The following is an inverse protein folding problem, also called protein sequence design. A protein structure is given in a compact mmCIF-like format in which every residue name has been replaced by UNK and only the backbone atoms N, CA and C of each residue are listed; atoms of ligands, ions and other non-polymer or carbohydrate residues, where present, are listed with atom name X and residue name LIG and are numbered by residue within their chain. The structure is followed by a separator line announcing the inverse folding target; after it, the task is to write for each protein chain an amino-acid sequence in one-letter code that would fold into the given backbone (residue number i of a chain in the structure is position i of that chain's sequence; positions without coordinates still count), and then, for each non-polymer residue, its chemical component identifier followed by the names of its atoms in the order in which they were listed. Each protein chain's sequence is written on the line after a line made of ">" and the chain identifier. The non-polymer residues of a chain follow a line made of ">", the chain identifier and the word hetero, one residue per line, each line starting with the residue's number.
data_IF_717120467777
#
_entry.id   IF_717120467777
#
_cell.length_a   1.000
_cell.length_b   1.000
_cell.length_c   1.000
_cell.angle_alpha   90.00
_cell.angle_beta   90.00
_cell.angle_gamma   90.00
#
_symmetry.space_group_name_H-M   'P 1'
#
loop_
_entity.id
_entity.type
_entity.pdbx_description
1 polymer ?
#
# COMPACT_ATOMS: atom_id res chain seq x y z
N UNK A 1 -3.98 9.38 18.07
CA UNK A 1 -5.13 10.26 17.42
C UNK A 1 -5.04 10.73 16.20
N UNK A 2 -3.61 10.97 15.75
CA UNK A 2 -3.83 12.00 13.97
C UNK A 2 -3.99 10.36 13.25
N UNK A 3 -3.06 9.55 13.31
CA UNK A 3 -3.13 8.32 12.18
C UNK A 3 -5.11 7.67 12.90
N UNK A 4 -5.70 7.88 13.48
CA UNK A 4 -7.14 7.50 13.62
C UNK A 4 -7.76 8.46 12.58
N UNK A 5 -8.28 9.95 12.78
CA UNK A 5 -8.57 10.56 12.13
C UNK A 5 -8.76 10.52 10.75
N UNK A 6 -7.47 10.44 10.19
CA UNK A 6 -6.94 10.34 9.06
C UNK A 6 -7.36 9.29 8.39
N UNK A 7 -7.53 7.82 9.14
CA UNK A 7 -8.02 6.74 8.43
C UNK A 7 -9.19 6.55 8.19
N UNK A 8 -9.88 7.32 8.93
CA UNK A 8 -11.42 7.63 9.12
C UNK A 8 -12.37 8.68 8.57
N UNK A 9 -11.03 9.57 7.34
CA UNK A 9 -11.50 11.07 6.57
C UNK A 9 -11.16 10.48 4.99
N UNK A 10 -11.07 9.23 4.88
CA UNK A 10 -10.53 8.94 3.54
C UNK A 10 -11.61 9.63 2.20
N UNK A 11 -11.08 10.20 1.22
CA UNK A 11 -11.70 11.06 0.09
C UNK A 11 -10.61 10.83 -1.10
N UNK A 12 -10.74 9.65 -2.11
CA UNK A 12 -10.34 9.71 -3.28
C UNK A 12 -10.21 11.03 -4.17
N UNK A 13 -11.05 12.21 -3.93
CA UNK A 13 -11.20 12.85 -5.00
C UNK A 13 -10.20 14.19 -5.10
N UNK A 14 -9.35 14.10 -3.84
CA UNK A 14 -8.54 15.07 -3.63
C UNK A 14 -6.65 15.55 -3.76
N UNK A 15 -6.72 14.28 -4.88
CA UNK A 15 -5.53 13.98 -5.75
C UNK A 15 -4.20 13.21 -4.74
N UNK A 16 -3.17 13.64 -4.81
CA UNK A 16 -1.53 13.06 -5.14
C UNK A 16 -1.50 13.01 -3.36
N UNK A 17 -1.68 13.99 -2.62
CA UNK A 17 -1.12 14.42 -1.54
C UNK A 17 -2.15 13.42 -0.70
N UNK A 18 -3.18 13.30 -0.75
CA UNK A 18 -4.07 12.09 0.23
C UNK A 18 -3.44 10.72 -0.04
N UNK A 19 -3.16 10.30 -1.71
CA UNK A 19 -2.10 9.22 -1.55
C UNK A 19 -0.51 9.00 -0.82
N UNK A 20 -0.26 9.94 -0.47
CA UNK A 20 0.98 10.09 -0.11
C UNK A 20 0.79 9.57 1.32
N UNK A 21 -0.11 10.60 1.62
CA UNK A 21 -0.56 10.55 3.35
C UNK A 21 -1.12 9.40 3.47
N UNK A 22 -1.74 8.73 2.98
CA UNK A 22 -2.62 7.12 2.84
C UNK A 22 -1.92 6.18 3.68
N UNK A 23 -0.31 6.03 2.02
CA UNK A 23 0.44 5.13 2.03
C UNK A 23 1.18 4.58 3.03
N UNK A 24 1.71 5.97 3.03
CA UNK A 24 2.39 6.73 4.55
C UNK A 24 1.80 6.16 5.82
N UNK A 25 0.60 6.26 6.23
CA UNK A 25 -0.14 5.76 7.49
C UNK A 25 -0.26 4.31 7.04
N UNK A 26 -0.64 3.65 5.89
CA UNK A 26 -0.31 2.34 6.00
C UNK A 26 0.87 1.49 6.25
N UNK A 27 1.91 1.95 5.37
CA UNK A 27 3.34 1.84 6.16
C UNK A 27 3.97 2.30 7.71
N UNK A 28 3.66 2.81 8.22
CA UNK A 28 3.52 3.16 9.94
C UNK A 28 2.64 2.40 10.52
N UNK A 29 1.31 1.66 10.08
CA UNK A 29 0.49 0.83 10.28
C UNK A 29 0.73 -0.64 10.65
N UNK A 30 1.60 -0.96 9.24
CA UNK A 30 2.45 -2.09 9.13
C UNK A 30 3.56 -2.26 9.90
N UNK A 31 4.61 -1.54 9.74
CA UNK A 31 5.63 -1.32 10.49
C UNK A 31 5.06 -1.63 11.88
N UNK A 32 4.44 -1.07 12.61
CA UNK A 32 3.89 -0.95 14.20
C UNK A 32 3.77 -2.23 14.22
N UNK A 33 2.15 -2.79 13.54
CA UNK A 33 2.06 -3.98 13.68
C UNK A 33 3.28 -4.83 14.12
N UNK A 34 4.33 -4.92 12.98
CA UNK A 34 5.23 -5.96 12.83
C UNK A 34 5.74 -6.01 14.33
N UNK A 35 6.35 -4.88 14.82
CA UNK A 35 7.03 -4.37 15.75
C UNK A 35 6.43 -4.99 17.20
N UNK A 36 5.12 -5.01 16.95
CA UNK A 36 4.63 -5.42 18.46
C UNK A 36 4.86 -7.11 18.38
N UNK A 37 4.62 -7.96 17.33
CA UNK A 37 4.03 -9.26 16.32
C UNK A 37 5.84 -9.46 16.89
N UNK A 38 6.70 -8.75 16.23
CA UNK A 38 7.80 -9.48 16.67
C UNK A 38 8.54 -9.74 18.06
N UNK A 39 8.07 -9.32 18.92
CA UNK A 39 8.23 -8.90 20.31
C UNK A 39 9.74 -7.78 20.82
N UNK A 40 9.42 -7.13 19.82
CA UNK A 40 10.47 -6.18 20.26
C UNK A 40 9.76 -4.80 20.47
N UNK A 41 9.00 -5.18 20.81
CA UNK A 41 8.15 -3.69 21.65
C UNK A 41 8.32 -3.78 23.19
N UNK A 42 8.28 -2.79 24.10
CA UNK A 42 8.65 -3.26 25.33
C UNK A 42 7.08 -3.02 25.56
N UNK A 43 5.87 -3.69 25.79
CA UNK A 43 4.92 -3.65 25.98
C UNK A 43 4.32 -5.13 26.46
N UNK A 44 3.38 -4.66 27.66
CA UNK A 44 2.83 -5.80 28.41
C UNK A 44 2.03 -6.36 27.24
N UNK A 45 2.07 -7.99 28.12
CA UNK A 45 0.80 -8.79 27.22
C UNK A 45 -0.65 -8.31 27.31
N UNK A 46 -1.14 -7.69 28.48
CA UNK A 46 -2.00 -6.76 27.95
C UNK A 46 -2.10 -6.02 26.56
N UNK A 47 -1.20 -4.49 27.10
CA UNK A 47 -1.01 -3.95 25.73
C UNK A 47 -0.60 -4.46 23.85
N UNK A 48 0.21 -5.27 24.18
CA UNK A 48 0.16 -5.79 23.28
C UNK A 48 -1.24 -6.51 22.66
N UNK A 49 -2.11 -7.57 23.09
CA UNK A 49 -3.30 -7.40 22.91
C UNK A 49 -4.17 -6.72 22.70
N UNK A 50 -4.61 -5.47 23.06
CA UNK A 50 -5.04 -4.01 22.83
C UNK A 50 -4.33 -3.71 20.76
N UNK A 51 -3.28 -4.03 21.09
CA UNK A 51 -2.55 -2.95 20.11
C UNK A 51 -2.44 -4.00 19.10
N UNK A 52 -2.89 -5.28 18.95
CA UNK A 52 -3.17 -6.39 17.74
C UNK A 52 -4.47 -6.74 17.34
N UNK A 53 -5.49 -6.19 18.43
CA UNK A 53 -6.88 -5.93 17.95
C UNK A 53 -7.23 -4.73 17.51
N UNK A 54 -6.47 -3.97 17.50
CA UNK A 54 -6.72 -2.63 17.30
C UNK A 54 -5.98 -2.51 15.37
N UNK A 55 -4.47 -2.96 15.66
CA UNK A 55 -4.11 -3.69 14.02
C UNK A 55 -4.90 -4.15 13.15
N UNK A 56 -5.61 -5.64 13.40
CA UNK A 56 -6.22 -6.26 13.28
C UNK A 56 -8.03 -5.05 12.45
N UNK A 57 -8.36 -4.67 13.19
CA UNK A 57 -9.19 -3.31 12.90
C UNK A 57 -8.88 -2.96 12.05
N UNK A 58 -7.48 -1.81 11.89
CA UNK A 58 -7.08 -1.15 10.94
C UNK A 58 -7.00 -1.59 9.46
N UNK A 59 -6.43 -3.19 9.54
CA UNK A 59 -5.97 -3.69 8.33
C UNK A 59 -7.91 -4.05 7.42
N UNK A 60 -8.34 -4.49 8.63
CA UNK A 60 -10.01 -4.45 7.98
C UNK A 60 -10.95 -3.25 6.80
N UNK A 61 -10.38 -2.15 7.60
CA UNK A 61 -10.41 -0.72 6.80
C UNK A 61 -9.25 -0.62 5.80
N UNK A 62 -8.35 -0.70 5.60
CA UNK A 62 -7.24 -1.44 4.38
C UNK A 62 -8.07 -1.82 3.60
N UNK A 63 -8.73 -3.23 3.77
CA UNK A 63 -9.15 -4.01 2.83
C UNK A 63 -10.10 -3.00 2.14
N UNK A 64 -10.93 -2.25 2.77
CA UNK A 64 -12.13 -1.93 2.24
C UNK A 64 -11.61 -0.50 1.23
N UNK A 65 -10.53 -0.06 1.78
CA UNK A 65 -10.02 1.32 1.31
C UNK A 65 -9.22 0.83 -0.27
N UNK A 66 -8.91 -0.53 -0.25
CA UNK A 66 -8.43 -0.98 -1.81
C UNK A 66 -9.18 -1.58 -2.00
N UNK A 67 -10.68 -1.81 -2.05
CA UNK A 67 -11.40 -2.44 -2.94
C UNK A 67 -12.35 -0.80 -3.72
N UNK A 68 -12.43 -0.25 -2.47
CA UNK A 68 -13.01 1.41 -3.15
C UNK A 68 -12.09 1.67 -4.10
N UNK A 69 -10.77 1.59 -4.37
CA UNK A 69 -9.51 2.16 -5.50
C UNK A 69 -9.90 1.84 -6.69
N UNK A 70 -11.05 1.16 -7.09
CA UNK A 70 -11.77 1.40 -8.28
C UNK A 70 -11.83 2.40 -8.99
N UNK A 71 -11.53 3.56 -8.48
CA UNK A 71 -11.64 4.88 -9.24
C UNK A 71 -10.56 5.78 -9.52
N UNK A 72 -9.29 5.10 -10.38
CA UNK A 72 -8.26 5.51 -10.76
C UNK A 72 -8.25 7.20 -11.45
N UNK A 73 -9.77 6.96 -11.67
CA UNK A 73 -9.69 8.47 -12.64
C UNK A 73 -9.60 9.48 -11.61
N UNK A 74 -10.31 9.69 -10.58
CA UNK A 74 -10.77 10.80 -9.56
C UNK A 74 -8.68 11.39 -9.09
N UNK A 75 -8.04 10.16 -9.18
CA UNK A 75 -7.04 11.20 -8.62
C UNK A 75 -5.90 11.66 -9.11
N UNK A 76 -6.09 11.41 -10.75
CA UNK A 76 -5.39 12.12 -11.98
C UNK A 76 -5.98 13.62 -11.99
N UNK A 77 -7.39 13.85 -11.51
CA UNK A 77 -7.64 15.65 -11.90
C UNK A 77 -7.34 16.49 -10.75
N UNK A 78 -6.97 16.15 -9.78
CA UNK A 78 -5.85 16.71 -8.66
C UNK A 78 -3.83 16.67 -8.69
N UNK A 79 -3.54 15.69 -9.52
CA UNK A 79 -2.55 15.73 -9.67
C UNK A 79 -1.51 16.16 -10.72
N UNK A 80 -2.36 17.30 -11.77
CA UNK A 80 -2.05 17.85 -13.37
C UNK A 80 -1.76 19.18 -12.98
N UNK A 81 -1.88 19.97 -11.89
CA UNK A 81 -1.78 21.32 -11.44
C UNK A 81 -0.41 21.73 -11.47
N UNK A 82 -0.16 21.95 -12.54
CA UNK A 82 0.69 22.91 -12.92
C UNK A 82 2.08 23.23 -12.16
N UNK A 83 3.25 23.01 -11.64
CA UNK A 83 4.55 23.72 -11.39
C UNK A 83 4.70 24.86 -12.44
N UNK A 84 4.84 26.30 -11.48
CA UNK A 84 5.08 27.53 -12.27
C UNK A 84 6.30 27.78 -13.45
N UNK A 85 6.81 26.90 -13.53
CA UNK A 85 8.07 26.93 -14.42
C UNK A 85 8.41 26.03 -15.67
N UNK A 86 7.15 24.74 -15.83
CA UNK A 86 6.90 24.41 -16.95
C UNK A 86 6.30 22.64 -16.46
N UNK A 87 5.90 21.83 -17.76
CA UNK A 87 4.62 21.14 -17.44
C UNK A 87 5.50 20.01 -16.69
N UNK A 88 5.57 19.86 -15.59
CA UNK A 88 6.39 18.22 -15.35
C UNK A 88 5.11 17.30 -14.71
N UNK A 89 4.77 17.17 -16.00
CA UNK A 89 3.85 15.97 -15.94
C UNK A 89 4.30 14.87 -14.91
N UNK A 90 4.13 14.69 -14.36
CA UNK A 90 4.98 13.68 -13.26
C UNK A 90 3.71 11.96 -13.66
N UNK A 91 4.48 11.44 -14.19
CA UNK A 91 3.37 10.02 -14.56
C UNK A 91 2.82 9.69 -13.74
N UNK A 92 1.55 9.89 -13.10
CA UNK A 92 0.90 9.61 -11.95
C UNK A 92 0.96 7.93 -11.70
N UNK A 93 0.49 7.34 -12.49
CA UNK A 93 1.07 5.40 -11.93
C UNK A 93 2.39 5.29 -11.88
N UNK A 94 3.47 5.98 -12.20
CA UNK A 94 4.68 5.66 -11.32
C UNK A 94 4.91 5.86 -10.03
N UNK A 95 3.94 6.93 -9.56
CA UNK A 95 4.56 7.62 -8.22
C UNK A 95 3.12 6.40 -7.17
N UNK A 96 2.46 6.13 -7.89
CA UNK A 96 1.00 5.06 -7.13
C UNK A 96 1.90 4.13 -7.09
N UNK A 97 2.45 3.04 -8.14
CA UNK A 97 3.10 1.80 -8.10
C UNK A 97 4.44 1.83 -7.39
N UNK A 98 5.12 3.23 -6.88
CA UNK A 98 6.25 3.38 -5.97
C UNK A 98 5.62 2.81 -4.59
N UNK A 99 4.51 3.97 -4.35
CA UNK A 99 4.05 3.79 -3.33
C UNK A 99 3.50 2.35 -2.62
N UNK A 100 2.77 1.83 -3.63
CA UNK A 100 2.60 0.29 -3.54
C UNK A 100 3.19 -0.77 -3.63
N UNK A 101 4.23 -0.46 -3.50
CA UNK A 101 5.20 -1.25 -3.66
C UNK A 101 6.07 -1.30 -1.97
N UNK A 102 6.56 0.11 -2.08
CA UNK A 102 7.29 0.35 -0.60
C UNK A 102 6.36 0.71 0.55
N UNK A 103 4.81 0.97 0.69
CA UNK A 103 4.29 1.19 1.43
C UNK A 103 3.45 0.18 2.02
N UNK A 104 3.04 -0.77 1.09
CA UNK A 104 1.63 -1.72 1.15
C UNK A 104 2.38 -3.17 1.04
N UNK A 105 3.00 -3.27 -0.15
CA UNK A 105 3.59 -5.03 -0.58
C UNK A 105 4.65 -5.07 0.07
N UNK A 106 5.75 -4.43 -0.06
CA UNK A 106 7.08 -4.87 0.79
C UNK A 106 6.77 -5.40 2.25
N UNK A 107 6.18 -4.47 2.77
CA UNK A 107 5.67 -4.26 4.65
C UNK A 107 4.90 -5.33 4.80
N UNK A 108 3.78 -6.07 4.05
CA UNK A 108 2.92 -6.98 4.07
C UNK A 108 3.76 -8.40 4.11
N UNK A 109 4.84 -8.45 2.71
CA UNK A 109 5.60 -9.55 3.20
C UNK A 109 6.38 -9.70 3.77
N UNK A 110 6.89 -8.33 4.27
CA UNK A 110 7.68 -8.72 5.64
C UNK A 110 6.83 -8.64 7.13
N UNK A 111 5.26 -8.38 7.14
CA UNK A 111 4.40 -9.08 8.08
C UNK A 111 4.50 -10.57 7.76
N UNK A 112 4.13 -10.71 7.10
CA UNK A 112 3.59 -12.15 6.37
C UNK A 112 4.71 -12.94 7.31
N UNK A 113 6.33 -12.80 6.67
CA UNK A 113 7.29 -13.38 7.25
C UNK A 113 8.22 -13.46 8.93
N UNK A 114 7.31 -12.59 9.70
CA UNK A 114 7.31 -12.73 11.15
C UNK A 114 6.75 -13.65 12.02
N UNK A 115 6.65 -14.80 13.16
CA UNK A 115 6.33 -15.68 13.37
C UNK A 115 5.21 -14.94 14.15
N UNK A 116 3.70 -15.31 13.89
CA UNK A 116 2.47 -14.88 13.93
C UNK A 116 1.88 -13.55 13.26
N UNK A 117 2.52 -13.11 12.33
CA UNK A 117 2.48 -11.83 11.92
C UNK A 117 1.04 -11.99 10.61
N UNK A 118 1.77 -13.46 10.12
CA UNK A 118 0.77 -14.56 8.86
C UNK A 118 -0.97 -14.44 9.48
N UNK A 119 -0.94 -14.57 10.98
CA UNK A 119 -2.40 -14.50 11.15
C UNK A 119 -3.12 -13.18 11.33
N UNK A 120 -2.62 -12.02 11.53
CA UNK A 120 -2.82 -10.65 11.34
C UNK A 120 -3.31 -10.77 9.79
N UNK A 121 -2.60 -11.32 8.55
CA UNK A 121 -3.05 -11.02 7.19
C UNK A 121 -4.39 -11.76 6.97
N UNK A 122 -5.33 -11.56 6.08
CA UNK A 122 -6.10 -12.05 5.68
C UNK A 122 -6.07 -11.92 4.43
N UNK A 123 -6.61 -13.47 3.61
CA UNK A 123 -6.41 -13.71 2.13
C UNK A 123 -7.24 -12.30 1.93
N UNK A 124 -8.14 -12.38 1.94
CA UNK A 124 -8.99 -10.90 1.25
C UNK A 124 -8.12 -9.53 1.24
N UNK A 125 -7.44 -9.40 2.62
CA UNK A 125 -6.29 -8.37 2.27
C UNK A 125 -5.46 -8.34 0.88
N UNK A 126 -5.09 -9.58 0.83
CA UNK A 126 -3.90 -10.37 -0.42
C UNK A 126 -4.74 -10.04 -1.34
N UNK A 127 -5.71 -10.50 -1.49
CA UNK A 127 -6.88 -10.53 -2.87
C UNK A 127 -7.16 -8.77 -3.10
N UNK A 128 -7.27 -7.95 -2.43
CA UNK A 128 -7.53 -6.49 -2.57
C UNK A 128 -6.15 -5.98 -2.85
N UNK A 129 -4.96 -6.03 -2.52
CA UNK A 129 -4.33 -5.65 -3.51
C UNK A 129 -4.00 -5.73 -4.78
N UNK A 130 -4.24 -6.90 -4.83
CA UNK A 130 -3.85 -7.12 -6.60
C UNK A 130 -4.87 -7.11 -7.21
N UNK A 131 -6.59 -6.85 -6.45
CA UNK A 131 -7.34 -6.19 -7.33
C UNK A 131 -7.29 -4.70 -7.53
N UNK A 132 -7.10 -4.12 -6.53
CA UNK A 132 -5.93 -2.75 -7.01
C UNK A 132 -4.93 -2.09 -7.72
N UNK A 133 -4.45 -3.24 -7.99
CA UNK A 133 -3.18 -3.09 -9.17
C UNK A 133 -3.88 -3.64 -10.66
N UNK A 134 -4.44 -4.63 -10.18
CA UNK A 134 -5.70 -4.99 -12.09
C UNK A 134 -5.78 -4.24 -12.26
N UNK A 135 -6.93 -3.10 -11.95
CA UNK A 135 -7.91 -2.07 -11.94
C UNK A 135 -7.04 -0.60 -12.46
N UNK A 136 -5.45 -0.75 -12.09
CA UNK A 136 -5.00 0.33 -12.46
C UNK A 136 -4.24 0.25 -13.89
N UNK A 137 -3.49 -1.59 -14.01
CA UNK A 137 -3.25 -1.77 -15.39
C UNK A 137 -4.60 -1.50 -16.29
N UNK A 138 -5.77 -1.36 -15.98
CA UNK A 138 -6.78 -1.52 -17.02
C UNK A 138 -6.85 0.01 -17.27
N UNK A 139 -6.91 0.75 -15.99
CA UNK A 139 -7.32 2.29 -16.44
C UNK A 139 -6.03 3.20 -17.26
N UNK A 140 -4.99 2.21 -17.27
CA UNK A 140 -3.72 2.35 -18.02
C UNK A 140 -2.61 1.62 -18.56
N UNK A 141 -3.51 1.27 -19.77
CA UNK A 141 -3.37 0.03 -20.68
C UNK A 141 -1.92 0.26 -21.80
N UNK A 142 -1.72 1.18 -21.78
CA UNK A 142 -0.42 1.50 -22.63
C UNK A 142 0.37 2.07 -21.78
N UNK A 143 1.39 1.18 -21.72
CA UNK A 143 3.10 2.31 -21.01
C UNK A 143 3.79 3.45 -21.48
N UNK A 144 3.54 4.24 -21.31
CA UNK A 144 4.35 5.52 -21.53
C UNK A 144 5.72 5.34 -22.01
N UNK A 145 6.13 5.78 -23.07
CA UNK A 145 7.37 5.76 -23.25
C UNK A 145 8.95 6.50 -23.14
N UNK A 146 9.81 6.36 -22.64
CA UNK A 146 10.67 7.14 -22.17
C UNK A 146 11.47 8.34 -22.81
N UNK A 147 10.93 9.60 -22.14
CA UNK A 147 11.75 10.36 -22.60
C UNK A 147 12.50 11.14 -21.66
N UNK A 148 13.85 10.88 -22.02
CA UNK A 148 14.94 11.23 -21.70
C UNK A 148 15.61 12.12 -20.62
N UNK A 149 15.62 12.84 -19.82
CA UNK A 149 15.99 13.97 -18.96
C UNK A 149 15.39 14.33 -17.84
N UNK A 150 14.26 13.47 -16.91
CA UNK A 150 13.83 14.23 -15.79
C UNK A 150 13.94 13.35 -14.50
N UNK A 151 14.60 13.80 -13.73
CA UNK A 151 14.71 12.89 -12.49
C UNK A 151 13.50 12.16 -11.70
N UNK A 152 12.52 11.37 -12.54
CA UNK A 152 11.07 11.17 -12.40
C UNK A 152 11.71 9.56 -12.48
N UNK A 153 11.59 8.28 -12.04
CA UNK A 153 11.88 6.89 -12.39
C UNK A 153 10.75 6.26 -12.93
N UNK A 154 11.49 6.05 -14.23
CA UNK A 154 10.08 5.18 -15.12
C UNK A 154 9.83 3.96 -14.89
N UNK A 155 9.02 3.56 -15.48
CA UNK A 155 8.95 1.62 -15.11
C UNK A 155 9.63 1.00 -15.77
N UNK A 156 11.04 1.17 -14.90
CA UNK A 156 11.69 -0.43 -14.44
C UNK A 156 10.56 -1.02 -13.63
N UNK A 157 10.31 -2.32 -13.73
CA UNK A 157 9.21 -2.96 -12.78
C UNK A 157 8.11 -3.03 -12.94
N UNK A 158 6.85 -2.86 -13.25
CA UNK A 158 6.15 -3.50 -13.99
C UNK A 158 6.15 -4.82 -13.58
N UNK A 159 6.99 -5.77 -14.12
CA UNK A 159 7.57 -7.10 -14.07
C UNK A 159 7.80 -7.35 -12.43
N UNK A 160 8.32 -5.71 -11.59
CA UNK A 160 8.72 -5.70 -10.57
C UNK A 160 7.07 -5.84 -9.51
N UNK A 161 5.78 -5.28 -9.89
CA UNK A 161 4.99 -5.16 -9.16
C UNK A 161 4.30 -6.69 -9.11
N UNK A 162 4.26 -7.37 -10.12
CA UNK A 162 3.61 -8.49 -10.50
C UNK A 162 4.25 -9.70 -9.78
N UNK A 163 5.33 -9.55 -9.75
CA UNK A 163 7.09 -10.15 -8.99
C UNK A 163 6.86 -10.33 -7.82
N UNK A 164 6.35 -9.06 -7.29
CA UNK A 164 6.15 -8.43 -6.00
C UNK A 164 5.02 -9.20 -5.25
N UNK A 165 4.16 -8.94 -6.40
CA UNK A 165 2.72 -9.57 -5.78
C UNK A 165 2.83 -11.23 -5.96
N UNK A 166 3.37 -11.87 -6.45
CA UNK A 166 4.00 -13.08 -6.29
C UNK A 166 4.56 -13.46 -4.92
N UNK A 167 5.80 -13.26 -5.07
CA UNK A 167 6.55 -12.81 -3.70
C UNK A 167 5.58 -12.96 -2.57
N UNK A 168 4.63 -11.98 -2.06
CA UNK A 168 3.35 -11.64 -1.77
C UNK A 168 2.45 -13.07 -1.13
N UNK A 169 2.05 -13.31 -2.23
CA UNK A 169 1.20 -14.62 -2.05
C UNK A 169 2.05 -15.64 -1.89
N UNK A 170 3.33 -16.26 -2.47
CA UNK A 170 4.18 -17.33 -1.70
C UNK A 170 4.78 -17.14 -0.43
N UNK A 171 4.85 -15.89 0.18
CA UNK A 171 4.83 -15.83 1.45
C UNK A 171 3.90 -16.14 2.18
N UNK A 172 2.61 -15.55 2.07
CA UNK A 172 1.49 -15.44 2.48
C UNK A 172 1.31 -17.31 2.53
N UNK A 173 0.82 -17.83 1.46
CA UNK A 173 0.70 -19.34 1.52
C UNK A 173 1.71 -20.40 1.67
N UNK A 174 2.71 -20.17 1.67
CA UNK A 174 4.23 -20.75 2.47
C UNK A 174 3.95 -20.47 4.33
N UNK A 175 3.76 -19.37 4.56
CA UNK A 175 3.81 -19.12 5.95
C UNK A 175 2.37 -19.40 6.99
N UNK A 176 1.66 -19.74 5.71
CA UNK A 176 0.08 -20.45 6.03
C UNK A 176 0.44 -21.72 6.43
N UNK A 177 1.26 -22.99 5.31
CA UNK A 177 1.14 -24.52 4.94
C UNK A 177 2.08 -24.58 6.43
N UNK A 178 2.96 -23.85 7.07
CA UNK A 178 3.91 -24.11 7.75
C UNK A 178 3.45 -24.22 9.52
N UNK A 179 2.20 -23.83 9.62
CA UNK A 179 1.14 -24.12 10.80
C UNK A 179 0.33 -25.61 10.77
#
# INVERSE_FOLDING_TARGET
>A
MMAESVLASWDTSRGFEELQFHTTAIFALLHGVRHVVSAQSQLTPSQTEVLLEWGRGRLSYLVRWLRDWDSWQGLHKGCVTISADGICAMTFPHIASNYLITDVIDPLISLCSTPGGVELVSEELISAVERAWSSVQVAYPNPIDIVQGEEFVWCSGLDSIDAKLTELRTTYTGARASK
#
